data_IF_799404703770
#
_entry.id   IF_799404703770
#
_cell.length_a   1.000
_cell.length_b   1.000
_cell.length_c   1.000
_cell.angle_alpha   90.00
_cell.angle_beta   90.00
_cell.angle_gamma   90.00
#
_symmetry.space_group_name_H-M   'P 1'
#
loop_
_entity.id
_entity.type
_entity.pdbx_description
1 polymer ?
#
# COMPACT_ATOMS: atom_id res chain seq x y z
N UNK A 1 38.04 66.20 -14.42
CA UNK A 1 36.65 66.14 -15.18
C UNK A 1 37.20 65.42 -16.61
N UNK A 2 38.26 64.66 -16.53
CA UNK A 2 38.30 63.74 -17.80
C UNK A 2 38.47 62.64 -17.87
N UNK A 3 38.30 61.38 -16.83
CA UNK A 3 38.56 60.12 -17.08
C UNK A 3 37.09 59.01 -17.16
N UNK A 4 36.14 59.81 -17.43
CA UNK A 4 34.68 58.72 -17.51
C UNK A 4 34.73 58.24 -19.36
N UNK A 5 35.51 58.80 -20.12
CA UNK A 5 35.04 58.93 -21.23
C UNK A 5 35.52 57.90 -22.03
N UNK A 6 36.58 57.06 -21.84
CA UNK A 6 37.37 55.89 -22.18
C UNK A 6 37.03 54.69 -21.77
N UNK A 7 36.15 54.51 -20.88
CA UNK A 7 35.91 53.15 -20.73
C UNK A 7 34.24 52.70 -21.30
N UNK A 8 33.71 53.93 -21.35
CA UNK A 8 32.46 53.62 -22.06
C UNK A 8 32.63 53.33 -23.54
N UNK A 9 33.51 53.71 -24.26
CA UNK A 9 33.82 53.66 -26.08
C UNK A 9 34.79 51.84 -25.77
N UNK A 10 35.22 51.91 -25.30
CA UNK A 10 35.79 50.17 -25.02
C UNK A 10 34.71 48.74 -24.98
N UNK A 11 33.70 49.09 -23.94
CA UNK A 11 32.85 48.31 -23.50
C UNK A 11 32.13 48.75 -24.81
N UNK A 12 32.07 49.24 -25.22
CA UNK A 12 30.84 49.76 -26.68
C UNK A 12 31.59 48.59 -27.99
N UNK A 13 32.51 48.74 -27.94
CA UNK A 13 33.59 48.00 -29.44
C UNK A 13 33.57 46.86 -28.86
N UNK A 14 33.59 46.27 -27.64
CA UNK A 14 33.77 44.83 -27.11
C UNK A 14 32.37 43.89 -27.56
N UNK A 15 30.87 44.50 -26.91
CA UNK A 15 29.96 44.34 -27.61
C UNK A 15 29.64 44.31 -28.98
N UNK A 16 30.20 45.22 -29.76
CA UNK A 16 29.85 44.75 -30.95
C UNK A 16 30.29 43.67 -31.71
N UNK A 17 31.98 44.15 -31.37
CA UNK A 17 32.46 42.69 -31.79
C UNK A 17 31.89 41.16 -31.29
N UNK A 18 31.88 41.27 -30.13
CA UNK A 18 30.81 40.09 -29.92
C UNK A 18 29.32 39.84 -30.75
N UNK A 19 28.52 40.71 -30.70
CA UNK A 19 27.70 40.76 -31.70
C UNK A 19 27.97 40.49 -33.24
N UNK A 20 29.02 40.70 -33.69
CA UNK A 20 29.25 39.76 -35.05
C UNK A 20 29.75 38.75 -34.76
N UNK A 21 30.55 38.59 -33.94
CA UNK A 21 30.79 36.91 -34.09
C UNK A 21 29.84 35.91 -33.50
N UNK A 22 28.94 36.63 -32.74
CA UNK A 22 27.31 35.73 -32.97
C UNK A 22 27.10 35.41 -34.20
N UNK A 23 26.62 36.48 -34.98
CA UNK A 23 25.97 36.97 -35.88
C UNK A 23 27.30 35.90 -37.27
N UNK A 24 28.17 35.53 -37.00
CA UNK A 24 28.74 34.61 -38.25
C UNK A 24 28.41 33.33 -37.57
N UNK A 25 28.76 32.83 -36.25
CA UNK A 25 28.71 31.58 -36.22
C UNK A 25 26.75 31.46 -36.35
N UNK A 26 25.88 31.86 -36.06
CA UNK A 26 24.12 31.71 -36.63
C UNK A 26 24.60 31.22 -38.15
N UNK A 27 25.48 32.45 -38.83
CA UNK A 27 25.18 31.96 -40.30
C UNK A 27 25.94 31.03 -40.83
N UNK A 28 26.44 30.44 -39.88
CA UNK A 28 28.00 29.12 -40.46
C UNK A 28 26.76 28.03 -39.96
N UNK A 29 26.24 28.06 -38.92
CA UNK A 29 25.23 27.09 -38.40
C UNK A 29 24.09 26.71 -39.46
N UNK A 30 23.18 28.07 -39.58
CA UNK A 30 22.22 27.71 -40.64
C UNK A 30 22.52 27.60 -41.83
N UNK A 31 23.89 27.29 -42.10
CA UNK A 31 24.46 26.93 -43.67
C UNK A 31 24.95 25.65 -43.54
N UNK A 32 25.00 24.84 -42.39
CA UNK A 32 25.36 23.86 -42.03
C UNK A 32 24.20 22.80 -41.78
N UNK A 33 23.34 23.65 -41.48
CA UNK A 33 21.67 22.93 -41.17
C UNK A 33 20.75 22.77 -42.72
N UNK A 34 21.36 23.64 -43.82
CA UNK A 34 21.04 23.62 -44.98
C UNK A 34 21.58 23.01 -46.07
N UNK A 35 22.86 22.44 -45.79
CA UNK A 35 23.53 21.37 -46.52
C UNK A 35 23.32 20.23 -45.81
N UNK A 36 22.85 20.34 -44.39
CA UNK A 36 22.51 18.60 -44.05
C UNK A 36 20.86 18.49 -43.96
N UNK A 37 20.16 19.19 -44.42
CA UNK A 37 19.16 18.96 -45.19
C UNK A 37 18.90 18.74 -46.25
N UNK A 38 19.34 19.46 -47.49
CA UNK A 38 19.69 19.18 -48.60
C UNK A 38 20.42 18.03 -49.33
N UNK A 39 21.42 17.40 -48.14
CA UNK A 39 21.93 16.08 -48.39
C UNK A 39 20.84 14.89 -47.50
N UNK A 40 20.19 15.38 -46.80
CA UNK A 40 19.31 13.96 -46.42
C UNK A 40 18.11 14.15 -47.62
N UNK A 41 17.74 14.98 -48.39
CA UNK A 41 16.80 15.03 -49.44
C UNK A 41 16.80 14.33 -50.90
N UNK A 42 18.51 14.24 -50.71
CA UNK A 42 19.04 13.39 -51.94
C UNK A 42 19.01 12.24 -51.53
N UNK A 43 19.19 11.38 -50.61
CA UNK A 43 19.40 10.16 -50.00
C UNK A 43 17.80 9.69 -50.35
N UNK A 44 16.71 10.34 -49.93
CA UNK A 44 14.83 9.74 -50.34
C UNK A 44 14.63 9.55 -51.64
N UNK A 45 15.32 9.77 -52.93
CA UNK A 45 14.68 10.02 -54.36
C UNK A 45 15.18 8.62 -55.18
N UNK A 46 15.00 7.20 -54.99
CA UNK A 46 14.70 6.57 -55.88
C UNK A 46 13.72 5.33 -55.98
N UNK A 47 13.26 4.53 -56.80
CA UNK A 47 11.82 4.08 -56.93
C UNK A 47 11.73 2.55 -56.75
N UNK A 48 10.75 1.92 -56.41
CA UNK A 48 10.84 0.57 -55.99
C UNK A 48 11.00 -0.60 -57.80
N UNK A 49 11.55 -1.70 -57.03
CA UNK A 49 11.32 -2.93 -57.83
C UNK A 49 12.06 -4.09 -57.52
N UNK A 50 11.19 -5.61 -56.99
CA UNK A 50 11.18 -6.51 -56.88
C UNK A 50 12.10 -7.50 -56.18
N UNK A 51 11.42 -8.30 -55.76
CA UNK A 51 11.55 -9.67 -55.13
C UNK A 51 12.68 -10.39 -54.18
N UNK A 52 12.02 -11.11 -53.38
CA UNK A 52 12.31 -12.27 -52.15
C UNK A 52 12.94 -12.82 -52.98
N UNK A 53 14.01 -14.14 -52.06
CA UNK A 53 14.21 -14.74 -51.00
C UNK A 53 15.47 -14.77 -49.66
N UNK A 54 15.39 -15.17 -48.48
CA UNK A 54 16.04 -16.00 -47.92
C UNK A 54 17.80 -15.77 -46.70
N UNK A 55 17.40 -15.64 -45.75
CA UNK A 55 18.27 -16.16 -44.67
C UNK A 55 20.15 -15.55 -44.58
N UNK A 56 19.79 -14.65 -43.34
CA UNK A 56 21.08 -15.06 -42.87
C UNK A 56 20.98 -14.30 -41.54
N UNK A 57 20.99 -14.54 -39.90
CA UNK A 57 21.67 -13.83 -38.79
C UNK A 57 23.12 -13.04 -39.05
N UNK A 58 23.14 -12.41 -38.77
CA UNK A 58 24.09 -11.28 -38.08
C UNK A 58 23.80 -10.63 -37.11
N UNK A 59 24.54 -10.55 -36.10
CA UNK A 59 24.25 -9.74 -35.07
C UNK A 59 25.04 -8.28 -35.20
N UNK A 60 23.61 -7.12 -35.11
CA UNK A 60 24.14 -5.78 -34.53
C UNK A 60 24.88 -5.58 -33.40
N UNK A 61 26.23 -4.99 -33.92
CA UNK A 61 26.99 -4.68 -33.17
C UNK A 61 26.39 -3.48 -32.24
N UNK A 62 26.28 -3.52 -30.70
CA UNK A 62 26.44 -2.59 -30.00
C UNK A 62 27.40 -1.23 -30.61
N UNK A 63 27.32 -0.23 -31.43
CA UNK A 63 27.71 1.08 -31.46
C UNK A 63 27.32 1.69 -30.37
N UNK A 64 28.66 1.78 -29.28
CA UNK A 64 28.71 2.65 -28.33
C UNK A 64 29.20 3.96 -28.85
N UNK A 65 28.39 4.85 -27.87
CA UNK A 65 28.98 6.50 -28.41
C UNK A 65 27.26 7.51 -28.81
N UNK A 66 26.57 7.26 -27.71
CA UNK A 66 25.46 8.32 -27.75
C UNK A 66 25.48 9.10 -26.38
N UNK A 67 26.06 10.20 -26.72
CA UNK A 67 26.35 10.87 -25.13
C UNK A 67 24.81 11.21 -24.82
N UNK A 68 24.37 11.22 -23.96
CA UNK A 68 23.05 11.42 -22.82
C UNK A 68 22.48 12.86 -22.70
N UNK A 69 22.27 13.40 -23.86
CA UNK A 69 21.34 14.32 -23.60
C UNK A 69 20.27 14.08 -24.33
N UNK A 70 18.97 13.17 -23.71
CA UNK A 70 17.61 12.92 -23.38
C UNK A 70 17.36 12.96 -21.94
N UNK A 71 17.79 14.18 -21.52
CA UNK A 71 16.51 14.68 -20.33
C UNK A 71 15.41 14.45 -21.00
N UNK A 72 14.54 13.97 -20.24
CA UNK A 72 13.04 13.29 -21.20
C UNK A 72 12.47 15.09 -20.83
N UNK A 73 11.80 16.01 -22.14
CA UNK A 73 11.31 17.33 -21.62
C UNK A 73 10.02 17.21 -21.15
N UNK A 74 9.54 15.63 -20.98
CA UNK A 74 8.26 15.26 -20.68
C UNK A 74 8.35 15.18 -19.01
N UNK A 75 9.59 14.57 -18.72
CA UNK A 75 9.43 14.82 -17.20
C UNK A 75 9.60 16.49 -16.52
N UNK A 76 10.42 17.41 -17.26
CA UNK A 76 10.88 18.49 -17.12
C UNK A 76 9.41 19.38 -17.08
N UNK A 77 8.82 18.86 -17.91
CA UNK A 77 7.71 20.05 -17.76
C UNK A 77 6.61 19.35 -16.82
N UNK A 78 6.66 18.33 -16.20
CA UNK A 78 5.93 17.51 -15.13
C UNK A 78 5.94 18.24 -13.71
N UNK A 79 7.44 18.35 -13.56
CA UNK A 79 8.37 18.63 -12.21
C UNK A 79 7.72 20.28 -12.51
N UNK A 80 7.88 21.19 -13.64
CA UNK A 80 7.07 22.74 -13.58
C UNK A 80 6.33 22.90 -13.74
N UNK A 81 5.39 22.05 -13.89
CA UNK A 81 3.60 22.04 -13.38
C UNK A 81 3.64 22.02 -12.23
N UNK A 82 4.01 20.81 -11.26
CA UNK A 82 4.30 20.88 -9.77
C UNK A 82 4.64 21.60 -9.05
N UNK A 83 5.86 22.74 -9.64
CA UNK A 83 6.57 23.77 -8.55
C UNK A 83 5.19 24.55 -9.02
N UNK A 84 4.46 24.98 -10.46
CA UNK A 84 3.48 26.33 -10.28
C UNK A 84 2.81 25.87 -9.49
N UNK A 85 1.74 24.72 -9.69
CA UNK A 85 0.84 24.63 -8.51
C UNK A 85 1.31 24.64 -7.08
N UNK A 86 2.38 24.34 -6.60
CA UNK A 86 3.12 24.69 -5.57
C UNK A 86 2.92 25.95 -5.08
N UNK A 87 3.46 26.37 -5.75
CA UNK A 87 3.39 28.11 -5.69
C UNK A 87 2.43 28.95 -5.49
N UNK A 88 1.25 28.32 -5.69
CA UNK A 88 -0.34 29.07 -6.14
C UNK A 88 -0.70 28.50 -4.39
N UNK A 89 -0.24 27.05 -4.28
CA UNK A 89 -0.82 26.59 -2.80
C UNK A 89 0.07 27.48 -1.97
N UNK A 90 1.32 27.87 -1.67
CA UNK A 90 2.28 28.73 -0.89
C UNK A 90 1.46 29.90 -0.69
N UNK A 91 1.12 30.55 -2.23
CA UNK A 91 0.65 31.86 -2.04
C UNK A 91 -0.80 31.85 -1.33
N UNK A 92 -1.78 31.49 -1.26
CA UNK A 92 -2.80 30.93 -0.77
C UNK A 92 -2.42 30.61 0.82
N UNK A 93 -1.68 29.86 0.88
CA UNK A 93 -1.15 29.91 2.36
C UNK A 93 -0.18 31.13 3.00
N UNK A 94 0.42 31.89 2.55
CA UNK A 94 1.13 33.35 2.64
C UNK A 94 -0.04 34.53 2.91
N UNK A 95 -0.95 34.46 2.56
CA UNK A 95 -2.20 35.25 2.73
C UNK A 95 -2.99 34.29 3.93
N UNK A 96 -3.44 33.85 3.84
CA UNK A 96 -3.97 33.18 5.06
C UNK A 96 -2.76 33.29 6.13
N UNK A 97 -1.77 33.01 6.34
CA UNK A 97 -0.88 33.51 7.77
C UNK A 97 -0.66 34.44 7.92
N UNK A 98 -0.86 35.38 7.02
CA UNK A 98 -0.50 37.02 7.52
C UNK A 98 -2.08 37.92 7.71
N UNK A 99 -3.09 36.82 8.52
CA UNK A 99 -4.06 37.02 8.59
C UNK A 99 -5.15 38.21 7.75
N UNK A 100 -4.80 38.17 6.47
CA UNK A 100 -5.46 39.02 5.50
C UNK A 100 -7.01 38.36 5.52
N UNK A 101 -6.93 37.22 6.08
CA UNK A 101 -8.48 36.48 5.37
C UNK A 101 -8.49 35.59 6.54
N UNK A 102 -9.64 35.70 6.57
CA UNK A 102 -10.13 34.65 8.29
C UNK A 102 -9.60 33.28 7.79
N UNK A 103 -9.17 32.78 8.91
CA UNK A 103 -8.62 31.33 8.40
C UNK A 103 -9.30 30.29 7.97
N UNK A 104 -10.61 30.42 8.54
CA UNK A 104 -11.87 29.59 7.90
C UNK A 104 -12.10 29.78 6.81
N UNK A 105 -11.86 31.04 6.00
CA UNK A 105 -11.88 31.18 4.51
C UNK A 105 -10.63 31.03 3.96
N UNK A 106 -9.39 30.67 4.80
CA UNK A 106 -8.18 30.27 4.06
C UNK A 106 -8.18 28.90 3.60
N UNK A 107 -8.84 27.89 4.67
CA UNK A 107 -9.15 26.57 4.49
C UNK A 107 -9.76 26.08 3.77
N UNK A 108 -11.35 26.63 3.34
CA UNK A 108 -12.00 26.75 2.45
C UNK A 108 -11.24 26.80 1.17
N UNK A 109 -10.79 28.04 1.22
CA UNK A 109 -9.89 28.19 -0.46
C UNK A 109 -9.24 27.26 -1.13
N UNK A 110 -8.06 26.38 0.06
CA UNK A 110 -7.67 25.08 0.23
C UNK A 110 -7.88 23.95 -0.42
N UNK A 111 -9.24 23.95 0.06
CA UNK A 111 -10.18 22.41 -0.03
C UNK A 111 -10.66 23.03 -1.66
N UNK A 112 -11.29 23.90 -2.00
CA UNK A 112 -11.68 24.47 -3.10
C UNK A 112 -10.85 24.33 -4.38
N UNK A 113 -9.58 24.97 -4.36
CA UNK A 113 -8.35 24.63 -5.05
C UNK A 113 -7.93 23.14 -4.99
N UNK A 114 -7.99 22.38 -4.11
CA UNK A 114 -7.70 20.91 -4.33
C UNK A 114 -8.80 20.15 -5.25
N UNK A 115 -9.72 20.66 -4.72
CA UNK A 115 -10.89 20.17 -5.91
C UNK A 115 -10.95 20.40 -6.89
N UNK A 116 -11.22 21.67 -7.34
CA UNK A 116 -10.56 22.08 -8.61
C UNK A 116 -9.64 21.28 -9.91
N UNK A 117 -8.79 21.32 -8.82
CA UNK A 117 -7.63 20.32 -9.46
C UNK A 117 -7.51 18.86 -9.73
N UNK A 118 -8.53 18.21 -8.88
CA UNK A 118 -9.20 17.17 -8.79
C UNK A 118 -9.68 16.70 -10.22
N UNK A 119 -10.66 17.84 -9.92
CA UNK A 119 -11.72 17.76 -11.12
C UNK A 119 -11.40 18.37 -12.64
N UNK A 120 -10.13 19.13 -13.03
CA UNK A 120 -9.64 19.73 -13.85
C UNK A 120 -8.57 18.54 -14.39
N UNK A 121 -8.28 17.76 -13.67
CA UNK A 121 -7.72 16.41 -13.47
C UNK A 121 -8.38 15.35 -14.65
N UNK A 122 -9.48 15.38 -14.16
CA UNK A 122 -10.80 14.22 -14.92
C UNK A 122 -10.83 14.53 -16.46
N UNK A 123 -11.60 15.78 -16.37
CA UNK A 123 -11.58 16.83 -17.55
C UNK A 123 -10.12 16.38 -18.66
N UNK A 124 -9.01 16.45 -18.20
CA UNK A 124 -7.44 16.38 -18.77
C UNK A 124 -7.20 14.81 -19.30
N UNK A 125 -7.95 14.04 -18.10
CA UNK A 125 -7.42 12.76 -18.64
C UNK A 125 -8.53 12.13 -19.85
N UNK A 126 -9.86 12.65 -20.05
CA UNK A 126 -10.62 12.46 -21.03
C UNK A 126 -10.23 13.04 -22.50
N UNK A 127 -9.42 13.83 -22.54
CA UNK A 127 -8.24 14.84 -23.56
C UNK A 127 -7.26 14.30 -23.99
N UNK A 128 -6.68 12.79 -22.99
CA UNK A 128 -5.56 11.98 -23.46
C UNK A 128 -4.21 12.87 -23.09
N UNK A 129 -4.09 13.97 -22.18
CA UNK A 129 -3.17 14.46 -21.86
C UNK A 129 -2.27 14.31 -20.97
N UNK A 130 -0.92 14.57 -21.51
CA UNK A 130 0.37 13.67 -20.72
C UNK A 130 0.71 14.19 -19.64
N UNK A 131 -0.17 15.30 -18.99
CA UNK A 131 -0.02 16.00 -18.30
C UNK A 131 -1.40 15.51 -17.11
N UNK A 132 -1.89 15.13 -17.65
CA UNK A 132 -3.39 14.40 -17.06
C UNK A 132 -3.06 14.03 -15.16
N UNK A 133 -2.37 13.28 -14.78
CA UNK A 133 -1.82 12.51 -13.85
C UNK A 133 -1.22 13.55 -12.51
N UNK A 134 -0.62 14.65 -13.28
CA UNK A 134 -0.27 15.93 -12.12
C UNK A 134 -1.38 16.46 -11.25
N UNK A 135 -2.35 16.84 -11.91
CA UNK A 135 -3.40 17.59 -11.90
C UNK A 135 -4.40 16.44 -9.87
N UNK A 136 -4.66 15.96 -10.11
CA UNK A 136 -5.19 15.10 -9.53
C UNK A 136 -4.38 14.33 -8.21
N UNK A 137 -2.78 14.12 -8.82
CA UNK A 137 -2.06 14.06 -7.63
C UNK A 137 -1.88 14.88 -6.77
N UNK A 138 -1.30 16.18 -7.49
CA UNK A 138 -1.34 17.60 -6.24
C UNK A 138 -2.43 17.84 -5.96
N UNK A 139 -3.40 17.37 -6.44
CA UNK A 139 -5.01 17.88 -5.52
C UNK A 139 -5.12 17.21 -4.69
N UNK A 140 -5.18 15.69 -4.52
CA UNK A 140 -5.41 15.07 -3.22
C UNK A 140 -4.15 15.17 -2.51
N UNK A 141 -2.96 15.56 -2.84
CA UNK A 141 -1.91 15.48 -1.60
C UNK A 141 -2.37 17.17 -0.64
N UNK A 142 -2.57 17.80 -1.49
CA UNK A 142 -3.27 18.99 -1.07
C UNK A 142 -3.91 19.25 -0.11
N UNK A 143 -5.36 18.05 -0.40
CA UNK A 143 -6.48 17.83 -0.03
C UNK A 143 -5.68 17.27 1.25
N UNK A 144 -5.55 16.43 1.49
CA UNK A 144 -4.78 15.63 2.70
C UNK A 144 -3.82 16.87 3.43
N UNK A 145 -2.80 17.47 2.71
CA UNK A 145 -2.24 18.25 4.09
C UNK A 145 -3.58 19.34 4.50
N UNK A 146 -4.06 19.86 3.97
CA UNK A 146 -5.24 21.11 4.35
C UNK A 146 -6.02 21.05 5.03
N UNK A 147 -6.87 19.16 5.19
CA UNK A 147 -7.71 18.84 5.75
C UNK A 147 -6.86 18.28 7.46
N UNK A 148 -6.04 17.79 7.24
CA UNK A 148 -4.91 17.49 8.69
C UNK A 148 -4.29 18.82 9.01
N UNK A 149 -4.21 19.86 8.24
CA UNK A 149 -3.62 20.99 8.99
C UNK A 149 -4.79 22.04 9.75
N UNK A 150 -5.93 21.69 9.18
CA UNK A 150 -6.91 23.01 10.33
C UNK A 150 -7.42 21.94 10.68
N UNK A 151 -7.72 20.53 10.48
CA UNK A 151 -8.25 19.95 12.07
C UNK A 151 -7.32 19.77 13.10
N UNK A 152 -5.94 19.13 13.33
CA UNK A 152 -5.11 19.51 14.11
C UNK A 152 -5.02 21.25 14.63
N UNK A 153 -4.49 22.26 13.72
CA UNK A 153 -4.92 23.45 14.17
C UNK A 153 -5.56 24.25 14.75
N UNK A 154 -6.63 23.87 14.12
CA UNK A 154 -7.83 24.81 14.26
C UNK A 154 -9.22 24.13 15.16
N UNK A 155 -8.98 22.65 15.27
CA UNK A 155 -9.94 21.92 15.64
C UNK A 155 -11.35 21.83 14.56
N UNK A 156 -11.34 22.74 13.95
CA UNK A 156 -12.60 22.46 12.34
C UNK A 156 -11.55 22.03 11.61
N UNK A 157 -12.73 21.18 10.61
CA UNK A 157 -13.88 20.83 10.93
C UNK A 157 -13.61 19.70 11.94
N UNK A 158 -15.24 19.28 12.21
CA UNK A 158 -15.27 18.27 12.98
C UNK A 158 -14.75 16.64 12.41
N UNK A 159 -13.93 15.48 13.56
CA UNK A 159 -13.11 14.65 13.06
C UNK A 159 -14.26 13.80 12.24
N UNK A 160 -15.29 13.71 11.90
CA UNK A 160 -16.25 13.39 11.00
C UNK A 160 -16.50 13.54 9.88
N UNK A 161 -16.27 14.64 9.56
CA UNK A 161 -16.80 15.54 8.55
C UNK A 161 -14.85 15.59 7.57
N UNK A 162 -13.66 15.56 9.00
CA UNK A 162 -12.55 15.21 8.13
C UNK A 162 -11.99 13.99 7.59
N UNK A 163 -13.15 12.67 7.97
CA UNK A 163 -12.77 11.56 7.48
C UNK A 163 -13.77 11.04 6.02
N UNK A 164 -14.67 12.07 6.27
CA UNK A 164 -16.16 12.28 4.89
C UNK A 164 -15.28 12.94 3.80
N UNK A 165 -14.28 13.82 4.17
CA UNK A 165 -13.72 14.90 3.35
C UNK A 165 -12.64 13.79 2.31
N UNK A 166 -11.84 13.16 3.40
CA UNK A 166 -10.77 12.26 2.73
C UNK A 166 -10.90 11.32 1.95
N UNK A 167 -12.28 10.39 2.85
CA UNK A 167 -13.36 9.07 2.00
C UNK A 167 -13.74 9.65 0.76
N UNK A 168 -14.16 10.42 0.14
CA UNK A 168 -14.90 11.05 -0.44
C UNK A 168 -13.74 11.34 -1.76
N UNK A 169 -13.13 12.11 -1.12
CA UNK A 169 -11.79 12.51 -2.67
C UNK A 169 -10.81 11.55 -2.50
N UNK A 170 -10.37 10.29 -1.98
CA UNK A 170 -9.83 9.29 -1.93
C UNK A 170 -10.47 8.26 -3.10
N UNK A 171 -11.51 8.25 -2.86
CA UNK A 171 -12.73 7.05 -3.55
C UNK A 171 -12.97 8.10 -4.80
N UNK A 172 -12.75 9.26 -5.08
CA UNK A 172 -13.55 9.80 -6.51
C UNK A 172 -12.26 9.32 -7.23
N UNK A 173 -10.81 9.75 -6.44
CA UNK A 173 -9.54 9.20 -6.96
C UNK A 173 -9.15 8.42 -7.43
N UNK A 174 -9.53 7.31 -6.51
CA UNK A 174 -9.57 5.56 -6.81
C UNK A 174 -10.19 5.19 -8.00
N UNK A 175 -11.65 5.72 -8.17
CA UNK A 175 -12.56 5.40 -9.45
C UNK A 175 -11.90 5.85 -10.54
N UNK A 176 -11.22 7.36 -11.11
CA UNK A 176 -10.94 7.88 -11.61
C UNK A 176 -9.66 7.13 -12.29
N UNK A 177 -8.50 6.89 -11.36
CA UNK A 177 -7.30 5.45 -11.63
C UNK A 177 -7.76 4.60 -12.10
N UNK A 178 -8.90 3.96 -11.89
CA UNK A 178 -9.43 2.48 -12.27
C UNK A 178 -9.77 2.96 -13.72
N UNK A 179 -10.39 3.58 -13.91
CA UNK A 179 -11.21 4.31 -15.25
C UNK A 179 -10.00 4.56 -15.85
N UNK A 180 -8.84 5.30 -16.03
CA UNK A 180 -8.39 5.80 -16.51
C UNK A 180 -6.45 5.36 -16.80
N UNK A 181 -6.71 4.06 -15.97
CA UNK A 181 -5.74 3.25 -15.94
C UNK A 181 -4.12 3.50 -15.22
N UNK A 182 -4.80 4.42 -14.39
CA UNK A 182 -3.18 5.47 -14.07
C UNK A 182 -3.08 4.86 -12.58
N UNK A 183 -1.97 3.92 -12.56
CA UNK A 183 -1.65 3.25 -11.44
C UNK A 183 -0.66 4.41 -10.30
N UNK A 184 -0.31 5.82 -10.44
CA UNK A 184 0.21 6.59 -9.92
C UNK A 184 -0.42 7.01 -8.75
N UNK A 185 -1.88 7.24 -9.23
CA UNK A 185 -2.92 8.06 -8.61
C UNK A 185 -3.38 7.23 -7.33
N UNK A 186 -3.64 5.74 -7.38
CA UNK A 186 -3.78 4.25 -6.43
C UNK A 186 -2.73 4.93 -5.55
N UNK A 187 -1.51 4.13 -5.80
CA UNK A 187 -0.30 4.76 -4.96
C UNK A 187 -0.50 5.99 -4.24
N UNK A 188 -0.92 7.10 -4.44
CA UNK A 188 -0.83 8.08 -4.09
C UNK A 188 -2.72 8.49 -2.99
N UNK A 189 -3.01 7.72 -3.48
CA UNK A 189 -4.73 7.78 -2.84
C UNK A 189 -4.69 7.16 -1.65
N UNK A 190 -4.32 5.66 -1.80
CA UNK A 190 -4.44 4.72 -0.98
C UNK A 190 -4.30 4.76 0.82
N UNK A 191 -2.77 4.93 0.03
CA UNK A 191 -1.50 4.88 1.17
C UNK A 191 -1.49 6.37 1.91
N UNK A 192 -2.01 7.52 1.25
CA UNK A 192 -1.75 8.95 1.87
C UNK A 192 -3.23 8.86 2.18
N UNK A 193 -4.57 8.29 1.79
CA UNK A 193 -5.39 7.98 3.16
C UNK A 193 -5.41 7.79 4.22
N UNK A 194 -5.12 6.37 4.22
CA UNK A 194 -4.92 5.53 5.35
C UNK A 194 -3.86 6.09 6.26
N UNK A 195 -2.64 6.78 6.30
CA UNK A 195 -1.73 7.71 6.90
C UNK A 195 -2.47 8.84 7.12
N UNK A 196 -3.44 9.00 6.69
CA UNK A 196 -3.91 10.84 7.10
C UNK A 196 -4.89 10.61 7.66
N UNK A 197 -5.55 9.45 7.77
CA UNK A 197 -6.51 8.61 8.63
C UNK A 197 -6.09 8.59 10.07
N UNK A 198 -4.95 7.89 9.71
CA UNK A 198 -4.19 7.50 11.40
C UNK A 198 -3.93 8.48 12.05
N UNK A 199 -3.35 9.90 11.35
CA UNK A 199 -3.25 11.13 12.15
C UNK A 199 -3.94 11.89 12.09
N UNK A 200 -5.24 11.25 12.08
CA UNK A 200 -6.20 12.77 12.41
C UNK A 200 -7.06 11.69 13.81
N UNK A 201 -7.17 12.79 14.89
CA UNK A 201 -7.58 12.55 16.10
C UNK A 201 -5.84 11.93 16.76
N UNK A 202 -5.15 11.83 16.84
CA UNK A 202 -3.99 10.73 17.41
C UNK A 202 -3.41 11.92 18.56
N UNK A 203 -3.65 11.42 19.80
CA UNK A 203 -3.50 10.07 20.35
C UNK A 203 -4.61 9.20 20.06
N UNK A 204 -5.94 10.00 20.20
CA UNK A 204 -7.37 8.94 20.69
C UNK A 204 -8.35 9.11 19.48
N UNK A 205 -7.68 8.33 18.61
CA UNK A 205 -9.28 8.49 17.14
C UNK A 205 -10.37 7.63 17.68
N UNK A 206 -11.51 8.19 16.80
CA UNK A 206 -12.77 7.39 16.83
C UNK A 206 -12.26 6.39 16.00
N UNK A 207 -11.87 5.26 17.20
CA UNK A 207 -11.74 3.54 16.48
C UNK A 207 -12.49 3.05 15.15
N UNK A 208 -13.93 3.02 15.66
CA UNK A 208 -14.80 2.11 14.84
C UNK A 208 -14.59 2.93 13.41
N UNK A 209 -14.58 4.65 13.30
CA UNK A 209 -14.72 5.20 12.04
C UNK A 209 -13.84 5.13 11.27
N UNK A 210 -12.26 4.59 12.20
CA UNK A 210 -10.73 4.60 11.76
C UNK A 210 -11.04 2.98 10.94
N UNK A 211 -11.26 2.37 11.69
CA UNK A 211 -11.31 1.04 11.25
C UNK A 211 -12.01 0.66 10.33
N UNK A 212 -13.19 1.41 10.08
CA UNK A 212 -13.89 1.67 8.59
C UNK A 212 -13.43 2.16 7.54
N UNK A 213 -12.28 3.02 8.13
CA UNK A 213 -11.70 3.70 6.60
C UNK A 213 -11.03 2.85 6.33
N UNK A 214 -9.65 2.03 7.25
CA UNK A 214 -8.95 1.59 6.73
C UNK A 214 -9.48 -0.10 6.23
N UNK A 215 -10.75 -0.66 6.98
CA UNK A 215 -11.30 -1.81 6.06
C UNK A 215 -11.68 -1.07 4.79
N UNK A 216 -12.15 -0.21 4.15
CA UNK A 216 -12.33 0.74 3.19
C UNK A 216 -10.86 0.48 2.32
N UNK A 217 -9.99 0.81 2.82
CA UNK A 217 -8.68 0.87 2.33
C UNK A 217 -8.30 -0.15 1.82
N UNK A 218 -8.31 -1.24 2.66
CA UNK A 218 -8.01 -2.73 1.90
C UNK A 218 -8.51 -3.05 1.26
N UNK A 219 -9.89 -3.21 1.37
CA UNK A 219 -11.09 -3.49 0.31
C UNK A 219 -10.43 -2.88 -1.38
N UNK A 220 -10.14 -1.28 -1.60
CA UNK A 220 -9.81 -0.90 -2.46
C UNK A 220 -8.68 -1.65 -3.16
N UNK A 221 -7.79 -1.91 -2.09
CA UNK A 221 -6.13 -2.40 -2.31
C UNK A 221 -6.49 -3.61 -2.44
N UNK A 222 -7.28 -4.54 -2.31
CA UNK A 222 -7.31 -6.45 -2.93
C UNK A 222 -8.16 -5.81 -4.19
N UNK A 223 -9.26 -4.96 -4.66
CA UNK A 223 -9.45 -5.23 -5.63
C UNK A 223 -8.44 -4.49 -6.67
N UNK A 224 -7.92 -3.44 -6.50
CA UNK A 224 -6.77 -2.89 -7.14
C UNK A 224 -5.95 -4.10 -8.00
N UNK A 225 -5.41 -5.08 -7.04
CA UNK A 225 -4.59 -5.44 -7.28
C UNK A 225 -5.11 -6.70 -7.84
N UNK A 226 -6.78 -7.27 -8.28
CA UNK A 226 -7.17 -8.27 -8.64
C UNK A 226 -7.64 -7.86 -10.02
N UNK A 227 -7.57 -6.07 -10.47
CA UNK A 227 -7.39 -5.60 -11.76
C UNK A 227 -5.94 -5.87 -12.54
N UNK A 228 -4.99 -5.97 -11.47
CA UNK A 228 -3.44 -5.72 -12.04
C UNK A 228 -2.44 -6.02 -11.17
N UNK A 229 -1.96 -7.15 -11.02
CA UNK A 229 -0.84 -7.88 -10.34
C UNK A 229 0.26 -6.79 -9.78
N UNK A 230 0.25 -5.81 -10.64
CA UNK A 230 1.61 -4.82 -10.56
C UNK A 230 1.34 -4.26 -8.73
N UNK A 231 0.05 -4.11 -7.92
CA UNK A 231 -0.33 -3.48 -6.82
C UNK A 231 0.18 -4.12 -6.10
N UNK A 232 0.68 -5.27 -5.73
CA UNK A 232 1.03 -6.33 -4.71
C UNK A 232 1.48 -5.26 -3.37
N UNK A 233 2.67 -4.48 -3.66
CA UNK A 233 2.86 -3.66 -2.46
C UNK A 233 1.76 -2.95 -1.51
N UNK A 234 0.30 -2.69 -2.38
CA UNK A 234 -0.58 -1.95 -2.19
C UNK A 234 -1.08 -2.60 -0.58
N UNK A 235 -1.12 -3.66 -1.01
CA UNK A 235 -1.83 -4.60 -0.03
C UNK A 235 -1.11 -4.53 0.91
N UNK A 236 0.40 -5.04 0.96
CA UNK A 236 1.26 -4.66 1.71
C UNK A 236 1.10 -3.64 2.86
N UNK A 237 0.95 -2.52 2.07
CA UNK A 237 1.05 -1.21 2.84
C UNK A 237 0.03 -0.95 3.92
N UNK A 238 -0.95 -1.61 3.12
CA UNK A 238 -2.92 -1.12 3.80
C UNK A 238 -2.43 -1.90 4.75
N UNK A 239 -2.07 -3.50 4.91
CA UNK A 239 -2.02 -4.28 6.00
C UNK A 239 -1.27 -3.83 6.92
N UNK A 240 0.06 -3.83 6.63
CA UNK A 240 0.90 -2.51 7.81
C UNK A 240 0.30 -1.62 8.46
N UNK A 241 -0.52 -0.95 8.13
CA UNK A 241 -1.16 0.27 8.64
C UNK A 241 -1.80 -0.50 9.30
N UNK A 242 -3.22 -1.12 8.74
CA UNK A 242 -3.86 -2.10 9.34
C UNK A 242 -3.69 -2.78 10.93
N UNK A 243 -2.54 -3.13 10.92
CA UNK A 243 -1.84 -4.06 11.85
C UNK A 243 -1.38 -2.89 12.95
N UNK A 244 -0.88 -2.07 12.80
CA UNK A 244 -0.35 -0.82 13.12
C UNK A 244 -1.84 -0.31 14.49
N UNK A 245 -2.83 -0.23 13.30
CA UNK A 245 -4.00 0.39 14.29
C UNK A 245 -4.58 -1.01 15.10
N UNK A 246 -4.73 -2.56 15.39
CA UNK A 246 -4.79 -3.20 15.84
C UNK A 246 -4.03 -2.77 17.33
N UNK A 247 -3.06 -2.92 16.99
CA UNK A 247 -2.07 -2.99 17.65
C UNK A 247 -2.12 -1.69 19.01
N UNK A 248 -2.42 -0.69 18.21
CA UNK A 248 -2.78 0.85 19.14
C UNK A 248 -4.06 0.92 19.35
N UNK A 249 -4.95 -0.01 19.18
CA UNK A 249 -6.21 -0.45 19.71
C UNK A 249 -6.03 -0.78 21.24
N UNK A 250 -5.82 -2.13 20.74
CA UNK A 250 -5.78 -3.09 21.70
C UNK A 250 -4.86 -2.47 23.27
N UNK A 251 -3.72 -2.13 22.93
CA UNK A 251 -2.83 -1.43 23.63
C UNK A 251 -3.29 -1.03 24.77
N UNK A 252 -3.99 0.07 23.92
CA UNK A 252 -5.04 1.29 24.35
C UNK A 252 -6.03 0.88 25.48
N UNK A 253 -6.57 -0.06 25.10
CA UNK A 253 -7.57 -0.83 26.00
C UNK A 253 -7.03 -1.68 26.85
N UNK A 254 -6.09 -2.27 26.69
CA UNK A 254 -5.58 -3.38 27.87
C UNK A 254 -4.55 -1.95 28.62
N UNK A 255 -3.32 -0.78 28.47
CA UNK A 255 -3.41 -0.20 29.42
C UNK A 255 -4.32 0.58 30.26
N UNK A 256 -5.34 1.37 29.43
CA UNK A 256 -6.39 2.26 30.32
C UNK A 256 -7.44 1.41 30.99
N UNK A 257 -7.77 -0.14 30.71
CA UNK A 257 -8.49 -0.38 31.51
C UNK A 257 -7.59 -1.00 33.15
N UNK A 258 -6.06 -1.54 33.02
CA UNK A 258 -5.71 -1.92 33.64
C UNK A 258 -5.04 -0.57 35.00
N UNK A 259 -4.94 0.65 34.76
CA UNK A 259 -4.63 2.19 35.35
C UNK A 259 -5.76 3.08 35.94
N UNK A 260 -6.66 2.87 34.58
CA UNK A 260 -7.58 3.78 34.99
C UNK A 260 -9.21 3.20 35.17
N UNK A 261 -9.78 2.68 36.18
CA UNK A 261 -10.79 1.98 36.63
C UNK A 261 -12.47 2.61 36.40
N UNK A 262 -12.68 2.73 35.16
CA UNK A 262 -14.25 2.12 34.31
C UNK A 262 -14.56 3.76 33.67
N UNK A 263 -13.65 5.15 34.11
CA UNK A 263 -14.47 6.23 33.73
C UNK A 263 -14.19 6.73 32.53
N UNK A 264 -12.56 6.10 31.62
CA UNK A 264 -12.61 6.63 30.31
C UNK A 264 -12.62 5.50 29.08
N UNK A 265 -13.30 4.28 29.55
CA UNK A 265 -13.49 3.33 28.58
C UNK A 265 -13.89 3.17 27.65
N UNK A 266 -15.58 3.67 27.77
CA UNK A 266 -16.19 3.99 26.68
C UNK A 266 -16.13 4.74 25.64
N UNK A 267 -15.00 5.53 25.76
CA UNK A 267 -14.17 6.50 24.65
C UNK A 267 -13.46 5.97 23.65
N UNK A 268 -12.70 4.60 24.41
CA UNK A 268 -11.95 3.82 23.28
C UNK A 268 -12.80 2.69 22.21
N UNK A 269 -14.32 2.63 22.40
CA UNK A 269 -15.73 2.23 21.67
C UNK A 269 -15.30 0.61 21.26
N UNK A 270 -15.22 -0.22 23.07
CA UNK A 270 -14.37 -1.58 23.14
C UNK A 270 -16.10 -2.44 22.67
N UNK A 271 -17.80 -1.97 22.30
CA UNK A 271 -18.02 -2.63 21.72
C UNK A 271 -18.47 -3.03 20.29
N UNK A 272 -16.99 -2.02 19.52
CA UNK A 272 -17.16 -2.11 18.59
C UNK A 272 -16.07 -2.68 18.14
N UNK A 273 -15.12 -3.34 18.64
CA UNK A 273 -13.60 -3.77 18.69
C UNK A 273 -14.28 -5.41 17.87
N UNK A 274 -14.63 -6.15 18.60
CA UNK A 274 -14.48 -7.40 17.65
C UNK A 274 -15.64 -7.76 16.75
N UNK A 275 -16.38 -6.75 16.48
CA UNK A 275 -17.39 -6.47 14.99
C UNK A 275 -16.68 -5.94 14.43
N UNK A 276 -15.61 -5.18 14.52
CA UNK A 276 -14.51 -4.59 13.54
C UNK A 276 -13.14 -5.52 13.10
N UNK A 277 -12.91 -5.83 13.97
CA UNK A 277 -11.60 -7.59 14.04
C UNK A 277 -12.70 -8.51 13.11
N UNK A 278 -14.01 -9.12 12.85
CA UNK A 278 -14.46 -9.97 12.21
C UNK A 278 -14.43 -9.72 10.92
N UNK A 279 -15.37 -8.49 10.90
CA UNK A 279 -15.05 -7.56 9.91
C UNK A 279 -14.30 -7.59 8.64
N UNK A 280 -12.51 -7.41 9.53
CA UNK A 280 -11.21 -7.32 8.73
C UNK A 280 -11.32 -9.08 8.63
N UNK A 281 -11.52 -9.74 9.73
CA UNK A 281 -10.79 -11.08 8.99
C UNK A 281 -11.50 -11.63 8.36
N UNK A 282 -13.08 -11.44 7.98
CA UNK A 282 -14.27 -11.90 7.01
C UNK A 282 -13.71 -11.48 5.60
N UNK A 283 -13.41 -10.18 5.70
CA UNK A 283 -12.74 -9.30 4.27
C UNK A 283 -11.46 -10.00 3.67
N UNK A 284 -10.62 -10.15 4.54
CA UNK A 284 -9.17 -11.03 4.18
C UNK A 284 -9.43 -12.67 3.74
N UNK A 285 -9.97 -13.12 4.21
CA UNK A 285 -10.51 -14.55 4.39
C UNK A 285 -11.41 -14.70 2.97
N UNK A 286 -12.23 -13.73 2.97
CA UNK A 286 -13.08 -14.29 1.67
C UNK A 286 -12.42 -13.51 0.36
N UNK A 287 -11.21 -12.33 0.45
CA UNK A 287 -10.47 -11.92 -0.63
C UNK A 287 -9.92 -13.41 -1.06
N UNK A 288 -9.04 -14.18 -0.31
CA UNK A 288 -8.34 -15.02 -0.60
C UNK A 288 -8.88 -16.45 -0.91
N UNK A 289 -10.37 -16.69 -0.85
CA UNK A 289 -11.25 -17.73 -1.34
C UNK A 289 -11.39 -17.15 -2.27
N UNK A 290 -11.97 -16.44 -2.86
CA UNK A 290 -12.70 -15.49 -4.31
C UNK A 290 -11.12 -15.59 -5.23
N UNK A 291 -9.72 -15.76 -4.48
CA UNK A 291 -8.17 -15.83 -5.50
C UNK A 291 -7.97 -17.09 -5.84
N UNK A 292 -8.36 -18.09 -4.73
CA UNK A 292 -8.58 -19.45 -4.65
C UNK A 292 -9.16 -20.25 -6.11
N UNK A 293 -10.41 -19.74 -5.73
CA UNK A 293 -11.78 -20.26 -6.70
C UNK A 293 -11.56 -19.96 -8.13
N UNK A 294 -10.79 -18.59 -8.35
CA UNK A 294 -10.56 -18.43 -9.76
C UNK A 294 -9.33 -18.71 -10.56
N UNK A 295 -8.80 -19.81 -10.16
CA UNK A 295 -7.53 -20.34 -10.47
C UNK A 295 -6.51 -19.58 -11.02
N UNK A 296 -6.43 -18.01 -10.32
CA UNK A 296 -5.20 -17.44 -10.86
C UNK A 296 -4.05 -18.05 -10.42
N UNK A 297 -2.98 -17.84 -11.64
CA UNK A 297 -1.65 -18.46 -11.71
C UNK A 297 -0.76 -17.98 -9.95
N UNK A 298 -0.73 -18.71 -9.38
CA UNK A 298 0.42 -19.40 -8.31
C UNK A 298 0.53 -17.71 -7.01
N UNK A 299 -0.75 -18.39 -6.70
CA UNK A 299 -0.72 -17.26 -4.97
C UNK A 299 0.77 -16.58 -4.51
N UNK A 300 1.12 -15.33 -5.13
CA UNK A 300 2.21 -14.71 -4.51
C UNK A 300 2.42 -15.22 -2.91
N UNK A 301 3.65 -14.99 -2.50
CA UNK A 301 3.95 -15.78 -1.36
C UNK A 301 3.29 -14.65 0.06
N UNK A 302 2.84 -13.21 -0.42
CA UNK A 302 2.40 -12.35 0.46
C UNK A 302 0.86 -12.92 0.57
N UNK A 303 0.36 -13.49 -0.64
CA UNK A 303 -1.04 -14.09 -0.57
C UNK A 303 -1.23 -15.71 0.40
N UNK A 304 -0.52 -16.47 0.54
CA UNK A 304 -0.14 -17.67 0.90
C UNK A 304 -0.46 -17.28 2.36
N UNK A 305 0.28 -16.12 2.93
CA UNK A 305 -0.05 -15.79 4.56
C UNK A 305 -0.48 -14.87 4.93
N UNK A 306 -1.22 -14.34 4.04
CA UNK A 306 -2.45 -13.27 4.45
C UNK A 306 -3.32 -13.87 5.64
N UNK A 307 -3.91 -15.24 5.28
CA UNK A 307 -4.86 -15.65 6.20
C UNK A 307 -4.51 -16.06 7.17
N UNK A 308 -3.10 -16.57 7.51
CA UNK A 308 -2.34 -16.94 8.92
C UNK A 308 -2.23 -15.35 9.73
N UNK A 309 -1.60 -14.05 9.17
CA UNK A 309 -1.05 -13.21 9.48
C UNK A 309 -2.32 -12.44 10.14
N UNK A 310 -3.43 -12.72 9.27
CA UNK A 310 -4.85 -11.90 9.63
C UNK A 310 -5.43 -12.98 10.66
N UNK A 311 -4.84 -14.36 10.91
CA UNK A 311 -5.69 -14.89 12.01
C UNK A 311 -5.07 -14.86 13.30
N UNK A 312 -3.76 -14.99 13.15
CA UNK A 312 -3.06 -15.04 14.34
C UNK A 312 -2.71 -13.76 14.85
N UNK A 313 -2.83 -12.30 14.31
CA UNK A 313 -2.39 -11.05 14.35
C UNK A 313 -4.32 -10.72 14.57
N UNK A 314 -5.27 -10.87 14.98
CA UNK A 314 -6.78 -11.21 15.34
C UNK A 314 -6.60 -12.00 16.47
N UNK A 315 -6.04 -13.56 16.45
CA UNK A 315 -6.18 -14.04 18.16
C UNK A 315 -5.50 -12.71 18.75
N UNK A 316 -4.33 -12.44 18.51
CA UNK A 316 -3.12 -11.57 19.43
C UNK A 316 -4.25 -10.23 20.08
N UNK A 317 -4.77 -9.74 18.83
CA UNK A 317 -5.63 -8.32 19.29
C UNK A 317 -7.01 -8.82 20.51
N UNK A 318 -7.37 -9.94 19.80
CA UNK A 318 -8.68 -10.67 20.55
C UNK A 318 -8.27 -10.98 21.93
N UNK A 319 -6.78 -11.58 21.74
CA UNK A 319 -7.07 -12.07 23.54
C UNK A 319 -5.84 -11.35 24.62
N UNK A 320 -5.81 -9.79 24.26
CA UNK A 320 -5.35 -9.02 24.90
C UNK A 320 -6.74 -8.47 25.78
N UNK A 321 -7.80 -8.33 24.77
CA UNK A 321 -9.12 -7.22 25.52
C UNK A 321 -10.15 -7.81 25.70
N UNK A 322 -10.14 -9.58 26.15
CA UNK A 322 -11.67 -10.04 27.00
C UNK A 322 -10.63 -9.98 28.04
N UNK A 323 -9.63 -10.44 28.37
CA UNK A 323 -9.54 -10.52 29.80
C UNK A 323 -9.46 -8.96 30.79
N UNK A 324 -9.30 -8.12 30.18
CA UNK A 324 -10.15 -6.51 30.75
C UNK A 324 -11.78 -6.67 30.33
N UNK A 325 -12.18 -6.87 29.32
CA UNK A 325 -13.47 -6.24 29.45
C UNK A 325 -15.22 -7.56 29.69
N UNK A 326 -14.65 -8.33 29.30
CA UNK A 326 -15.30 -9.61 29.15
C UNK A 326 -15.32 -10.38 30.39
N UNK A 327 -14.47 -10.23 31.57
CA UNK A 327 -14.32 -11.41 32.55
C UNK A 327 -13.56 -12.58 32.04
N UNK A 328 -13.92 -14.00 32.14
CA UNK A 328 -12.72 -14.97 32.25
C UNK A 328 -12.21 -15.18 30.48
N UNK A 329 -12.73 -14.44 29.54
CA UNK A 329 -12.25 -14.59 28.31
C UNK A 329 -12.33 -16.21 27.27
N UNK A 330 -12.96 -17.01 28.11
CA UNK A 330 -13.75 -18.73 27.90
C UNK A 330 -13.93 -18.43 26.86
N UNK A 331 -15.11 -17.66 26.13
CA UNK A 331 -16.04 -17.13 24.93
C UNK A 331 -15.66 -17.07 23.92
N UNK A 332 -13.86 -15.99 23.89
CA UNK A 332 -13.15 -15.65 23.07
C UNK A 332 -12.11 -17.10 22.48
N UNK A 333 -12.05 -17.68 23.50
CA UNK A 333 -11.14 -18.92 23.40
C UNK A 333 -11.91 -20.39 22.27
N UNK A 334 -13.31 -19.93 23.02
CA UNK A 334 -14.25 -20.78 22.04
C UNK A 334 -14.65 -20.55 20.33
N UNK A 335 -14.59 -19.40 20.84
CA UNK A 335 -14.82 -18.82 19.18
C UNK A 335 -13.82 -18.60 18.24
N UNK A 336 -12.53 -18.48 18.83
CA UNK A 336 -11.23 -18.87 18.37
C UNK A 336 -10.96 -20.40 17.61
N UNK A 337 -11.62 -21.86 18.67
CA UNK A 337 -11.26 -22.71 18.25
C UNK A 337 -12.45 -23.05 16.83
N UNK A 338 -14.23 -22.41 17.23
CA UNK A 338 -14.90 -22.58 15.79
C UNK A 338 -13.80 -21.95 14.55
N UNK A 339 -13.28 -20.49 14.54
CA UNK A 339 -12.70 -20.48 13.44
C UNK A 339 -11.60 -21.01 12.78
N UNK A 340 -10.28 -21.44 14.06
CA UNK A 340 -9.76 -22.77 13.39
C UNK A 340 -10.41 -23.95 12.92
N UNK A 341 -11.44 -24.58 13.80
CA UNK A 341 -11.86 -25.69 12.83
C UNK A 341 -12.27 -25.06 11.59
N UNK A 342 -13.08 -23.77 11.37
CA UNK A 342 -13.75 -23.16 9.86
C UNK A 342 -12.44 -22.91 9.19
N UNK A 343 -10.83 -22.56 9.22
CA UNK A 343 -10.24 -22.86 8.84
C UNK A 343 -9.71 -24.22 7.64
N UNK A 344 -9.56 -25.06 8.52
CA UNK A 344 -9.37 -26.55 8.77
C UNK A 344 -10.60 -27.18 7.68
N UNK A 345 -11.74 -26.79 7.73
CA UNK A 345 -13.03 -26.97 7.27
C UNK A 345 -12.94 -26.85 5.44
N UNK A 346 -12.60 -25.56 5.71
CA UNK A 346 -12.51 -24.52 4.41
C UNK A 346 -11.62 -25.12 3.62
N UNK A 347 -9.83 -25.61 4.43
CA UNK A 347 -9.18 -26.30 3.73
C UNK A 347 -9.59 -27.71 2.58
N UNK A 348 -10.09 -28.17 3.67
CA UNK A 348 -11.01 -29.36 3.27
C UNK A 348 -11.69 -29.66 2.03
N UNK A 349 -12.56 -28.64 2.20
CA UNK A 349 -13.72 -28.07 0.78
C UNK A 349 -12.72 -27.90 -0.18
N UNK A 350 -11.55 -27.24 -0.35
CA UNK A 350 -10.89 -26.61 -1.22
C UNK A 350 -10.27 -28.02 -1.68
N UNK A 351 -9.90 -28.63 -1.57
CA UNK A 351 -8.87 -30.05 -1.34
C UNK A 351 -9.94 -30.67 -2.22
N UNK A 352 -11.12 -31.03 -1.66
CA UNK A 352 -11.97 -31.46 -2.56
C UNK A 352 -12.71 -31.17 -3.62
N UNK A 353 -12.91 -29.65 -4.25
CA UNK A 353 -13.05 -29.30 -5.18
C UNK A 353 -12.04 -29.32 -6.56
N UNK A 354 -10.88 -29.44 -6.24
CA UNK A 354 -9.25 -29.61 -7.10
C UNK A 354 -8.56 -30.41 -6.40
N UNK A 355 -9.55 -31.36 -6.91
CA UNK A 355 -8.49 -33.82 -6.28
C UNK A 355 -7.54 -33.22 -7.04
N UNK A 356 -6.56 -32.92 -8.16
CA UNK A 356 -5.31 -33.26 -8.91
C UNK A 356 -4.85 -32.73 -7.66
N UNK A 357 -4.69 -31.27 -7.28
CA UNK A 357 -3.41 -30.78 -6.57
C UNK A 357 -4.00 -29.95 -5.40
N UNK A 358 -5.01 -30.04 -4.94
CA UNK A 358 -5.59 -29.41 -3.42
C UNK A 358 -5.59 -27.82 -3.41
N UNK A 359 -5.38 -27.67 -4.79
CA UNK A 359 -4.70 -25.91 -4.85
C UNK A 359 -5.35 -24.95 -3.41
N UNK A 360 -4.57 -24.06 -2.78
CA UNK A 360 -5.21 -23.20 -1.73
C UNK A 360 -5.67 -23.99 -0.40
N UNK A 361 -5.63 -25.38 -0.39
CA UNK A 361 -5.84 -25.81 1.21
C UNK A 361 -4.63 -25.49 1.68
N UNK A 362 -3.53 -25.47 1.54
CA UNK A 362 -2.44 -25.10 2.39
C UNK A 362 -2.13 -24.11 2.55
N UNK A 363 -3.05 -23.08 2.38
CA UNK A 363 -3.14 -21.45 2.97
C UNK A 363 -4.17 -21.67 4.40
N UNK A 364 -4.69 -22.35 3.60
CA UNK A 364 -6.37 -22.16 5.04
C UNK A 364 -5.82 -23.30 6.18
N UNK A 365 -5.16 -24.50 5.81
CA UNK A 365 -4.23 -25.18 6.64
C UNK A 365 -3.37 -24.75 7.56
N UNK A 366 -2.56 -24.04 6.76
CA UNK A 366 -1.56 -23.00 7.90
C UNK A 366 -2.34 -22.04 8.84
N UNK A 367 -3.09 -21.55 8.48
CA UNK A 367 -3.86 -20.33 9.09
C UNK A 367 -4.65 -21.14 10.64
N UNK A 368 -5.35 -22.48 10.28
CA UNK A 368 -6.39 -23.21 10.90
C UNK A 368 -4.95 -23.97 12.03
N UNK A 369 -4.02 -24.48 11.47
CA UNK A 369 -3.28 -24.78 12.54
C UNK A 369 -2.60 -24.05 13.34
N UNK A 370 -2.23 -23.21 12.65
CA UNK A 370 -1.32 -21.88 13.41
C UNK A 370 -2.32 -21.25 14.97
N UNK A 371 -3.77 -21.01 14.80
CA UNK A 371 -4.75 -20.85 15.52
C UNK A 371 -4.25 -21.87 16.40
N UNK A 372 -5.18 -23.44 16.78
CA UNK A 372 -4.99 -24.31 17.06
C UNK A 372 -4.17 -24.03 17.92
N UNK A 373 -2.31 -23.92 17.52
CA UNK A 373 -1.04 -23.55 18.55
C UNK A 373 -1.47 -22.71 19.37
N UNK A 374 -2.01 -21.49 19.03
CA UNK A 374 -1.83 -20.49 19.61
C UNK A 374 -3.22 -20.51 21.06
N UNK A 375 -4.24 -21.33 19.89
CA UNK A 375 -5.52 -21.65 21.28
C UNK A 375 -5.06 -22.95 22.41
N UNK A 376 -4.39 -23.28 21.82
CA UNK A 376 -4.22 -24.85 22.90
C UNK A 376 -3.40 -24.21 24.02
N UNK A 377 -2.66 -23.47 23.74
CA UNK A 377 -1.41 -22.71 24.38
C UNK A 377 -2.09 -22.00 25.60
N UNK A 378 -3.49 -21.10 25.22
CA UNK A 378 -3.59 -20.33 25.96
C UNK A 378 -5.03 -21.20 27.08
N UNK A 379 -5.34 -22.05 26.44
CA UNK A 379 -6.53 -22.99 27.25
C UNK A 379 -6.30 -24.09 28.14
N UNK A 380 -5.09 -24.96 27.39
CA UNK A 380 -5.00 -26.30 28.42
C UNK A 380 -4.32 -25.99 29.11
N UNK A 381 -3.09 -24.93 29.16
CA UNK A 381 -2.06 -24.58 30.25
C UNK A 381 -1.16 -25.36 31.01
N UNK A 382 -1.54 -26.91 30.18
CA UNK A 382 -0.25 -28.27 30.58
C UNK A 382 0.16 -28.86 29.88
N UNK A 383 1.88 -27.83 29.69
CA UNK A 383 2.53 -28.35 28.38
C UNK A 383 2.65 -29.98 27.78
N UNK A 384 2.09 -30.95 29.14
CA UNK A 384 2.16 -32.36 28.99
C UNK A 384 1.05 -32.56 28.04
N UNK A 385 -0.25 -31.97 28.64
CA UNK A 385 -1.06 -32.50 27.09
C UNK A 385 -1.33 -31.54 25.96
N UNK A 386 -0.57 -30.24 25.63
CA UNK A 386 -0.42 -28.98 24.35
C UNK A 386 0.60 -29.91 23.55
N UNK A 387 1.11 -30.58 23.76
CA UNK A 387 2.35 -31.45 22.97
C UNK A 387 2.08 -32.52 22.48
N UNK A 388 1.63 -33.45 22.78
CA UNK A 388 0.69 -34.90 22.20
C UNK A 388 -0.66 -33.92 21.17
N UNK A 389 -1.51 -33.19 21.72
CA UNK A 389 -2.09 -32.49 20.50
C UNK A 389 -1.24 -31.56 19.38
N UNK A 390 0.25 -31.11 19.50
CA UNK A 390 0.40 -30.91 17.98
C UNK A 390 0.90 -32.48 17.94
N UNK A 391 1.41 -32.70 18.05
CA UNK A 391 2.12 -33.79 17.45
C UNK A 391 1.19 -34.88 16.89
N UNK A 392 0.38 -35.27 17.27
CA UNK A 392 -0.85 -35.57 16.97
C UNK A 392 -1.77 -34.82 15.40
N UNK A 393 -1.60 -33.59 15.59
CA UNK A 393 -1.94 -32.76 14.79
C UNK A 393 -0.99 -32.34 13.18
N UNK A 394 0.04 -32.80 13.81
CA UNK A 394 1.14 -32.56 12.53
C UNK A 394 1.30 -34.07 11.91
N UNK A 395 1.21 -35.07 12.81
CA UNK A 395 0.60 -36.17 12.43
C UNK A 395 -0.94 -36.94 11.31
N UNK A 396 -2.02 -35.56 11.69
CA UNK A 396 -3.02 -35.81 11.01
C UNK A 396 -2.49 -35.09 9.48
N UNK A 397 -1.86 -33.93 9.50
CA UNK A 397 -1.64 -33.22 8.13
C UNK A 397 -0.38 -34.18 7.37
N UNK A 398 0.25 -34.80 8.02
CA UNK A 398 0.89 -35.84 7.11
C UNK A 398 0.39 -36.85 6.19
N UNK A 399 -0.47 -37.12 7.37
CA UNK A 399 -1.85 -38.34 6.28
C UNK A 399 -2.38 -37.53 5.29
N UNK A 400 -3.16 -36.42 5.45
CA UNK A 400 -3.84 -35.66 5.15
C UNK A 400 -2.81 -34.87 3.88
N UNK A 401 -1.81 -34.67 3.84
CA UNK A 401 -0.47 -34.35 2.66
C UNK A 401 -0.37 -35.49 1.50
N UNK A 402 -0.30 -36.93 2.06
CA UNK A 402 -0.30 -38.18 1.21
C UNK A 402 -1.57 -38.17 0.41
N UNK A 403 -2.90 -38.19 1.24
CA UNK A 403 -3.91 -38.28 0.38
C UNK A 403 -4.43 -37.20 -0.65
N UNK A 404 -4.01 -35.85 -0.24
CA UNK A 404 -4.41 -35.12 -1.25
C UNK A 404 -3.41 -34.57 -1.90
N UNK A 405 -1.75 -35.64 -2.00
CA UNK A 405 -0.80 -35.45 -3.25
C UNK A 405 -0.04 -33.73 -3.09
N UNK A 406 -0.42 -33.16 -1.40
CA UNK A 406 0.01 -31.65 -1.87
C UNK A 406 1.09 -31.57 -0.46
N UNK A 407 2.30 -30.47 -1.24
CA UNK A 407 3.37 -30.73 -0.37
C UNK A 407 3.28 -29.10 0.70
N UNK A 408 2.33 -28.18 -0.02
CA UNK A 408 2.40 -27.34 1.29
C UNK A 408 1.97 -27.71 2.46
N UNK A 409 0.64 -28.65 2.61
CA UNK A 409 0.28 -29.06 3.68
C UNK A 409 1.14 -30.32 4.61
N UNK A 410 2.00 -30.77 3.83
CA UNK A 410 3.43 -31.35 4.19
C UNK A 410 4.30 -30.47 4.72
N UNK A 411 4.45 -29.40 4.42
CA UNK A 411 5.60 -28.50 4.83
C UNK A 411 4.68 -27.81 6.15
N UNK A 412 3.46 -27.70 6.19
CA UNK A 412 2.63 -26.77 7.57
C UNK A 412 2.24 -28.28 8.68
N UNK A 413 2.67 -29.37 8.15
CA UNK A 413 2.83 -30.61 9.35
C UNK A 413 4.20 -30.23 9.88
N UNK A 414 5.54 -29.68 9.13
CA UNK A 414 6.54 -30.76 9.56
C UNK A 414 7.05 -28.79 10.31
N UNK A 415 6.34 -28.02 9.86
CA UNK A 415 6.41 -26.18 10.93
C UNK A 415 5.86 -26.96 12.10
N UNK A 416 4.55 -27.80 12.06
CA UNK A 416 3.93 -27.82 13.65
C UNK A 416 4.47 -28.93 14.30
N UNK A 417 5.47 -29.65 13.73
CA UNK A 417 6.09 -30.72 14.22
C UNK A 417 7.64 -29.96 14.86
N UNK A 418 8.09 -28.94 13.81
CA UNK A 418 9.27 -28.82 14.56
C UNK A 418 8.87 -27.77 15.94
N UNK A 419 7.70 -26.67 15.99
CA UNK A 419 6.93 -25.91 16.76
C UNK A 419 7.31 -27.28 18.22
N UNK A 420 6.53 -28.00 17.83
CA UNK A 420 5.92 -29.42 19.24
C UNK A 420 7.08 -29.21 19.87
N UNK A 421 8.43 -29.64 18.92
CA UNK A 421 9.83 -30.38 19.10
C UNK A 421 10.39 -29.04 20.25
N UNK A 422 10.56 -27.77 19.14
CA UNK A 422 10.96 -26.81 19.78
C UNK A 422 10.70 -26.48 21.46
N UNK A 423 9.41 -26.35 21.45
CA UNK A 423 8.32 -26.43 22.76
C UNK A 423 8.83 -27.13 23.86
N UNK A 424 8.82 -28.48 23.57
CA UNK A 424 9.30 -29.52 24.33
C UNK A 424 10.33 -29.54 25.01
N UNK A 425 11.63 -28.89 24.21
CA UNK A 425 12.96 -28.64 24.42
C UNK A 425 13.20 -27.40 25.35
N UNK A 426 12.47 -26.23 24.99
CA UNK A 426 12.24 -24.88 25.46
C UNK A 426 11.73 -24.81 27.04
N UNK A 427 10.54 -25.69 27.22
CA UNK A 427 10.08 -26.40 28.00
C UNK A 427 10.98 -27.07 29.50
N UNK A 428 11.44 -27.85 29.08
CA UNK A 428 12.17 -28.90 29.58
C UNK A 428 11.32 -30.56 29.72
N UNK A 429 10.35 -30.46 28.66
CA UNK A 429 9.85 -31.55 28.75
C UNK A 429 10.35 -32.86 28.43
N UNK A 430 11.54 -32.60 27.87
CA UNK A 430 12.26 -33.60 27.70
C UNK A 430 13.44 -34.06 28.66
N UNK A 431 13.26 -32.82 29.49
CA UNK A 431 14.67 -33.06 30.94
C UNK A 431 13.86 -34.39 31.41
N UNK A 432 13.96 -35.79 31.34
CA UNK A 432 13.40 -36.48 32.18
C UNK A 432 14.41 -36.38 33.72
N UNK A 433 13.81 -36.64 34.60
CA UNK A 433 15.07 -36.56 36.12
C UNK A 433 15.28 -38.01 36.23
N UNK A 434 17.10 -38.33 35.67
CA UNK A 434 18.12 -38.78 35.74
C UNK A 434 17.75 -39.71 37.12
N UNK A 435 16.77 -39.77 37.62
CA UNK A 435 17.13 -41.13 38.73
C UNK A 435 15.93 -41.62 38.49
N UNK A 436 17.08 -43.07 37.98
CA UNK A 436 16.78 -44.21 37.59
C UNK A 436 16.74 -45.08 38.94
N UNK A 437 15.80 -45.84 39.87
CA UNK A 437 15.89 -46.08 41.02
C UNK A 437 16.77 -47.44 40.33
N UNK A 438 17.91 -47.47 41.58
CA UNK A 438 18.90 -48.02 41.40
C UNK A 438 17.86 -49.45 42.12
#
# INVERSE_FOLDING_TARGET
>A
MNHDKGETGAVAERLSKQLQALATRVEQLSERVSNLESSRATITGRPAGSRIPAARQQPSLKLAGRPSTLINTGILSRIATICFLLVIALILRTITDNHIVNTHIGSLLGITYAVLLIVTGWRLYEKESRLAPVFPGCGILLLFLVVLETHIRFGSPSSIWAYTIIFIASTFVFAMSLRYKASFLIYLAVPGAATIAMAIDFPSPAYPILGAFLLAANIAASYAFKRRARYGYLRGFTLVISVSFWLLWASKIDTIYSYYANRSINELYPAWFFVMLFLFWGVYVTTVILEVIKKEPQLDFFESFLPTLSAAGAFWAGHTVPAAWFGDGRWFDVTVVIIAAGHLALAWWLAGHDRERARGSNVFALAGTCLIVLTSATVIRDIGLVLPVWSAGACVLVLLSAKWHNEGIRITSYLLQLTACIVAIMSGAMTVPSSLPL
#
